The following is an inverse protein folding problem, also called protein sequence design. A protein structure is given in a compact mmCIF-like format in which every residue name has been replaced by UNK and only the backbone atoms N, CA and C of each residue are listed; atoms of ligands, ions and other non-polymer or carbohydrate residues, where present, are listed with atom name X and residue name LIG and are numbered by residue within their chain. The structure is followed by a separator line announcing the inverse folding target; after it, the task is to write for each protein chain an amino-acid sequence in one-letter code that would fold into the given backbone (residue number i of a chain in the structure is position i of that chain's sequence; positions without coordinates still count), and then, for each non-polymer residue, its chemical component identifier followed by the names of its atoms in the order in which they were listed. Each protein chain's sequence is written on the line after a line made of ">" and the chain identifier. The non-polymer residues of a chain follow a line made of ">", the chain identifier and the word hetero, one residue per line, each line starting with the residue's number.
data_IF_834353099952
#
_entry.id   IF_834353099952
#
_cell.length_a   1.000
_cell.length_b   1.000
_cell.length_c   1.000
_cell.angle_alpha   90.00
_cell.angle_beta   90.00
_cell.angle_gamma   90.00
#
_symmetry.space_group_name_H-M   'P 1'
#
loop_
_entity.id
_entity.type
_entity.pdbx_description
1 polymer ?
#
# COMPACT_ATOMS: atom_id res chain seq x y z
N UNK A 1 48.27 15.32 1.25
CA UNK A 1 48.22 14.58 -0.18
C UNK A 1 48.46 13.10 0.02
N UNK A 2 48.01 12.17 -0.35
CA UNK A 2 47.18 11.33 -0.97
C UNK A 2 48.59 10.47 -0.78
N UNK A 3 49.02 8.85 0.08
CA UNK A 3 48.10 7.93 -0.88
C UNK A 3 48.28 7.07 0.33
N UNK A 4 47.28 5.91 0.87
CA UNK A 4 46.72 4.65 -0.08
C UNK A 4 46.42 3.80 0.56
N UNK A 5 45.50 2.70 -0.24
CA UNK A 5 44.49 1.80 -0.15
C UNK A 5 45.40 0.73 0.26
N UNK A 6 44.50 -0.57 1.09
CA UNK A 6 45.34 -1.73 0.66
C UNK A 6 44.89 -2.57 2.13
N UNK A 7 44.04 -3.55 1.78
CA UNK A 7 43.61 -5.08 2.45
C UNK A 7 42.60 -4.84 3.88
N UNK A 8 41.51 -4.96 2.77
CA UNK A 8 40.23 -5.63 3.37
C UNK A 8 40.59 -6.96 3.95
N UNK A 9 40.13 -7.73 4.58
CA UNK A 9 40.29 -9.37 4.92
C UNK A 9 41.11 -9.97 4.89
N UNK A 10 41.84 -10.15 5.66
CA UNK A 10 42.58 -11.20 6.28
C UNK A 10 41.79 -12.19 7.43
N UNK A 11 40.89 -12.60 6.70
CA UNK A 11 40.02 -13.29 8.53
C UNK A 11 39.21 -14.41 7.93
N UNK A 12 39.43 -15.42 8.02
CA UNK A 12 38.55 -16.89 7.97
C UNK A 12 37.65 -16.48 7.76
N UNK A 13 37.48 -17.63 6.15
CA UNK A 13 35.88 -18.06 5.66
C UNK A 13 35.25 -18.76 6.80
N UNK A 14 33.92 -18.40 6.99
CA UNK A 14 33.64 -19.52 7.74
C UNK A 14 32.86 -20.70 7.00
N UNK A 15 33.11 -21.90 7.79
CA UNK A 15 32.26 -22.97 7.02
C UNK A 15 30.91 -23.00 6.53
N UNK A 16 30.19 -22.27 6.84
CA UNK A 16 28.73 -22.37 6.43
C UNK A 16 28.39 -22.41 5.24
N UNK A 17 29.29 -23.21 4.39
CA UNK A 17 29.12 -24.31 3.00
C UNK A 17 29.75 -25.71 3.04
N UNK A 18 29.30 -25.99 4.08
CA UNK A 18 28.74 -27.75 4.11
C UNK A 18 27.72 -28.46 4.94
N UNK A 19 26.27 -28.56 4.49
CA UNK A 19 25.45 -29.39 4.98
C UNK A 19 25.71 -29.79 6.12
N UNK A 20 24.73 -30.18 7.30
CA UNK A 20 24.00 -31.26 7.31
C UNK A 20 22.24 -30.91 8.22
N UNK A 21 21.21 -32.05 7.16
CA UNK A 21 20.09 -32.22 7.80
C UNK A 21 19.90 -32.19 9.28
N UNK A 22 19.20 -31.07 9.49
CA UNK A 22 17.48 -31.89 10.21
C UNK A 22 16.65 -31.21 10.25
N UNK A 23 15.40 -31.76 10.36
CA UNK A 23 13.83 -32.17 10.88
C UNK A 23 13.05 -32.03 9.23
N UNK A 24 12.23 -33.43 8.81
CA UNK A 24 10.88 -33.06 8.24
C UNK A 24 9.87 -32.73 9.15
N UNK A 25 9.53 -31.59 9.71
CA UNK A 25 8.43 -31.10 10.59
C UNK A 25 7.33 -30.99 9.85
N UNK A 26 6.83 -32.00 9.80
CA UNK A 26 4.82 -31.90 10.03
C UNK A 26 4.41 -30.96 8.75
N UNK A 27 3.92 -31.03 7.84
CA UNK A 27 3.12 -30.37 7.02
C UNK A 27 1.84 -30.19 7.61
N UNK A 28 1.56 -28.80 7.87
CA UNK A 28 0.10 -27.97 7.52
C UNK A 28 0.43 -26.55 7.74
N UNK A 29 0.95 -26.13 6.55
CA UNK A 29 0.48 -24.42 6.64
C UNK A 29 -0.37 -25.04 5.76
N UNK A 30 -1.67 -24.28 6.55
CA UNK A 30 -2.84 -24.01 5.89
C UNK A 30 -2.78 -23.85 4.51
N UNK A 31 -2.27 -24.80 3.73
CA UNK A 31 -2.76 -24.33 2.09
C UNK A 31 -3.96 -23.61 2.15
N UNK A 32 -4.05 -22.39 1.69
CA UNK A 32 -5.13 -21.38 1.86
C UNK A 32 -5.56 -21.38 0.49
N UNK A 33 -6.80 -22.49 0.55
CA UNK A 33 -7.41 -22.87 -0.48
C UNK A 33 -7.48 -21.10 -1.48
N UNK A 34 -7.29 -21.01 -2.83
CA UNK A 34 -7.53 -20.54 -3.81
C UNK A 34 -8.68 -19.85 -3.82
N UNK A 35 -9.70 -20.22 -3.13
CA UNK A 35 -10.94 -19.83 -2.54
C UNK A 35 -10.94 -18.48 -1.30
N UNK A 36 -9.76 -19.15 -0.88
CA UNK A 36 -9.76 -18.20 0.87
C UNK A 36 -8.75 -16.63 0.49
N UNK A 37 -8.08 -17.18 -0.38
CA UNK A 37 -7.24 -15.88 -1.07
C UNK A 37 -8.05 -14.93 -1.99
N UNK A 38 -8.79 -15.96 -2.59
CA UNK A 38 -9.45 -15.02 -3.94
C UNK A 38 -11.45 -13.76 -2.60
N UNK A 39 -11.42 -14.35 -1.77
CA UNK A 39 -12.92 -13.83 -0.96
C UNK A 39 -11.72 -12.74 -0.03
N UNK A 40 -10.26 -12.86 0.50
CA UNK A 40 -9.94 -11.76 0.98
C UNK A 40 -9.54 -10.51 -0.16
N UNK A 41 -8.87 -10.92 -1.50
CA UNK A 41 -9.37 -9.84 -2.14
C UNK A 41 -10.05 -9.15 -2.49
N UNK A 42 -11.21 -9.54 -2.80
CA UNK A 42 -12.93 -9.20 -3.22
C UNK A 42 -13.33 -8.39 -2.17
N UNK A 43 -13.16 -8.35 -0.88
CA UNK A 43 -13.62 -8.29 0.47
C UNK A 43 -12.20 -6.61 0.27
N UNK A 44 -10.94 -7.15 0.41
CA UNK A 44 -9.91 -5.42 0.15
C UNK A 44 -10.51 -4.46 -0.90
N UNK A 45 -11.01 -4.79 -1.91
CA UNK A 45 -11.14 -4.19 -3.43
C UNK A 45 -12.73 -3.50 -2.34
N UNK A 46 -13.32 -4.23 -2.26
CA UNK A 46 -14.94 -3.70 -1.71
C UNK A 46 -14.68 -2.28 -0.42
N UNK A 47 -13.86 -2.87 0.29
CA UNK A 47 -13.29 -1.58 1.69
C UNK A 47 -12.80 -0.39 0.92
N UNK A 48 -11.73 -0.67 0.12
CA UNK A 48 -10.45 0.26 -0.48
C UNK A 48 -12.18 1.58 -1.42
N UNK A 49 -13.23 0.96 -1.96
CA UNK A 49 -13.96 1.33 -2.57
C UNK A 49 -15.00 1.73 -1.49
N UNK A 50 -15.63 0.94 -1.08
CA UNK A 50 -16.61 2.06 -0.33
C UNK A 50 -15.64 3.14 0.32
N UNK A 51 -14.57 3.32 0.90
CA UNK A 51 -13.65 4.07 1.82
C UNK A 51 -13.73 5.69 0.62
N UNK A 52 -13.21 5.48 -0.65
CA UNK A 52 -13.20 6.08 -1.65
C UNK A 52 -14.18 7.20 -1.52
N UNK A 53 -15.46 6.34 -1.71
CA UNK A 53 -16.78 6.71 -1.89
C UNK A 53 -17.20 7.53 -0.88
N UNK A 54 -17.11 7.36 0.38
CA UNK A 54 -17.11 8.14 1.59
C UNK A 54 -16.09 9.31 1.54
N UNK A 55 -14.83 9.29 0.89
CA UNK A 55 -13.93 10.50 1.15
C UNK A 55 -15.23 11.31 -0.03
N UNK A 56 -14.84 10.97 -1.27
CA UNK A 56 -15.58 11.64 -2.56
C UNK A 56 -16.80 12.30 -2.20
N UNK A 57 -17.80 12.04 -1.03
CA UNK A 57 -18.76 12.24 -0.54
C UNK A 57 -18.17 13.61 0.22
N UNK A 58 -17.35 13.50 1.05
CA UNK A 58 -17.03 14.51 2.63
C UNK A 58 -16.46 15.44 1.05
N UNK A 59 -15.28 14.94 0.44
CA UNK A 59 -14.95 16.00 -0.43
C UNK A 59 -15.96 16.93 -1.51
N UNK A 60 -16.71 16.46 -1.77
CA UNK A 60 -18.24 17.24 -2.75
C UNK A 60 -18.58 18.20 -1.11
N UNK A 61 -18.84 18.07 -0.18
CA UNK A 61 -19.39 18.75 0.52
C UNK A 61 -19.01 19.67 1.01
N UNK A 62 -17.04 19.45 1.23
CA UNK A 62 -16.25 20.60 1.15
C UNK A 62 -15.89 21.23 0.17
N UNK A 63 -16.37 21.34 -0.97
CA UNK A 63 -16.72 22.32 -2.06
C UNK A 63 -17.64 23.24 -2.10
N UNK A 64 -18.39 22.51 -1.64
CA UNK A 64 -19.93 23.21 -1.33
C UNK A 64 -19.93 23.92 -0.49
N UNK A 65 -19.69 24.00 0.90
CA UNK A 65 -19.12 24.71 2.00
C UNK A 65 -18.44 25.73 1.20
N UNK A 66 -16.99 25.36 0.42
CA UNK A 66 -16.06 26.67 0.04
C UNK A 66 -16.89 27.27 -0.89
N UNK A 67 -17.83 27.61 -1.78
CA UNK A 67 -18.62 27.91 -2.46
C UNK A 67 -19.44 28.64 -1.67
N UNK A 68 -20.08 28.34 -0.66
CA UNK A 68 -20.53 29.25 0.39
C UNK A 68 -19.99 29.83 1.12
N UNK A 69 -18.82 30.02 1.71
CA UNK A 69 -18.29 30.47 2.67
C UNK A 69 -17.74 32.12 1.93
N UNK A 70 -18.27 33.03 2.63
CA UNK A 70 -17.90 34.29 2.19
C UNK A 70 -16.40 34.71 2.32
N UNK A 71 -15.84 34.77 3.02
CA UNK A 71 -14.50 34.59 3.45
C UNK A 71 -13.38 33.77 2.67
N UNK A 72 -13.03 34.89 1.62
CA UNK A 72 -11.61 34.02 0.50
C UNK A 72 -10.75 32.81 1.28
N UNK A 73 -10.40 33.62 2.31
CA UNK A 73 -9.19 32.86 3.16
C UNK A 73 -9.36 31.09 3.64
N UNK A 74 -10.73 31.37 3.95
CA UNK A 74 -11.53 29.91 4.62
C UNK A 74 -11.68 29.44 3.64
N UNK A 75 -12.57 30.12 1.92
CA UNK A 75 -12.64 29.15 1.06
C UNK A 75 -11.67 28.87 0.53
N UNK A 76 -10.41 29.23 0.38
CA UNK A 76 -9.13 28.47 0.29
C UNK A 76 -8.84 27.20 0.93
N UNK A 77 -8.64 27.55 2.02
CA UNK A 77 -8.25 26.45 3.37
C UNK A 77 -9.65 25.16 2.79
N UNK A 78 -10.61 25.48 2.60
CA UNK A 78 -11.57 24.25 2.62
C UNK A 78 -11.51 23.70 1.27
N UNK A 79 -11.32 24.54 0.33
CA UNK A 79 -10.88 24.18 -1.53
C UNK A 79 -9.64 23.19 -1.07
N UNK A 80 -8.45 23.32 -0.42
CA UNK A 80 -6.83 22.46 0.30
C UNK A 80 -7.49 21.48 0.57
N UNK A 81 -8.75 21.60 1.57
CA UNK A 81 -8.70 20.30 2.42
C UNK A 81 -9.46 19.21 1.47
N UNK A 82 -10.47 19.85 0.52
CA UNK A 82 -11.46 19.13 -0.23
C UNK A 82 -10.65 18.37 -1.30
N UNK A 83 -9.09 18.62 -1.50
CA UNK A 83 -8.35 18.72 -2.76
C UNK A 83 -7.31 17.80 -1.95
N UNK A 84 -6.68 17.78 -0.90
CA UNK A 84 -6.50 16.77 -0.12
C UNK A 84 -7.30 14.79 -0.01
N UNK A 85 -8.66 15.55 0.23
CA UNK A 85 -9.62 14.01 0.05
C UNK A 85 -9.71 13.76 -1.35
N UNK A 86 -9.59 14.72 -2.24
CA UNK A 86 -9.91 14.08 -3.61
C UNK A 86 -8.67 12.73 -3.57
N UNK A 87 -7.57 13.26 -3.60
CA UNK A 87 -6.09 12.65 -3.77
C UNK A 87 -6.17 11.46 -3.10
N UNK A 88 -7.01 11.48 -1.54
CA UNK A 88 -6.85 10.14 -0.89
C UNK A 88 -8.01 9.50 -1.84
N UNK A 89 -8.77 9.63 -2.18
CA UNK A 89 -9.93 8.36 -2.72
C UNK A 89 -9.35 8.27 -3.94
N UNK A 90 -8.74 8.86 -5.17
CA UNK A 90 -7.98 8.69 -5.80
C UNK A 90 -6.96 7.64 -5.93
N UNK A 91 -6.41 7.40 -4.96
CA UNK A 91 -5.29 6.60 -4.43
C UNK A 91 -5.97 5.07 -4.08
N UNK A 92 -6.96 4.92 -3.21
CA UNK A 92 -7.98 4.19 -2.55
C UNK A 92 -8.71 3.51 -4.17
N UNK A 93 -8.66 4.06 -5.31
CA UNK A 93 -9.28 4.16 -5.96
C UNK A 93 -8.32 3.34 -7.17
N UNK A 94 -7.56 3.89 -6.89
CA UNK A 94 -6.33 3.18 -8.24
C UNK A 94 -5.55 1.92 -7.51
N UNK A 95 -5.74 2.06 -6.30
CA UNK A 95 -5.40 0.91 -5.31
C UNK A 95 -6.14 -0.68 -5.76
N UNK A 96 -7.59 -0.44 -5.62
CA UNK A 96 -8.86 -1.49 -5.86
C UNK A 96 -8.48 -1.45 -7.20
N UNK A 97 -8.26 -1.41 -8.47
CA UNK A 97 -8.28 -0.89 -9.85
C UNK A 97 -6.96 -2.09 -10.17
N UNK A 98 -6.04 -1.56 -9.32
CA UNK A 98 -4.78 -2.37 -9.37
C UNK A 98 -4.40 -4.07 -8.98
N UNK A 99 -5.52 -4.05 -7.85
CA UNK A 99 -5.99 -5.51 -7.37
C UNK A 99 -6.88 -6.41 -8.24
N UNK A 100 -7.99 -5.24 -8.60
CA UNK A 100 -8.61 -6.26 -9.87
C UNK A 100 -8.11 -6.65 -10.86
N UNK A 101 -6.84 -5.64 -11.10
CA UNK A 101 -6.65 -6.38 -12.88
C UNK A 101 -5.41 -7.11 -12.47
N UNK A 102 -4.29 -6.80 -11.45
CA UNK A 102 -3.51 -7.66 -10.75
C UNK A 102 -4.20 -9.27 -10.86
N UNK A 103 -5.47 -9.38 -10.23
CA UNK A 103 -6.59 -10.34 -9.90
C UNK A 103 -6.32 -11.55 -11.69
N UNK A 104 -7.38 -10.20 -12.41
CA UNK A 104 -7.84 -10.73 -13.73
C UNK A 104 -6.45 -11.24 -14.82
N UNK A 105 -5.33 -10.68 -14.32
CA UNK A 105 -4.37 -11.23 -15.43
C UNK A 105 -3.19 -12.88 -14.28
N UNK A 106 -3.37 -13.00 -13.04
CA UNK A 106 -3.05 -14.24 -12.47
C UNK A 106 -3.52 -15.55 -13.07
#
# INVERSE_FOLDING_TARGET
>A
MNEALGSIFSGAIPSQFMGSQNTPADGAAPSESKSNTQERIAKEIHSRVEEAKGLQQKSLELHEKADNTDDPEEAENIRHEAREIDKKAAKLMKIAERLEKGWIQG
#
